data_IF_301279123284
#
_entry.id   IF_301279123284
#
_cell.length_a   1.000
_cell.length_b   1.000
_cell.length_c   1.000
_cell.angle_alpha   90.00
_cell.angle_beta   90.00
_cell.angle_gamma   90.00
#
_symmetry.space_group_name_H-M   'P 1'
#
loop_
_entity.id
_entity.type
_entity.pdbx_description
1 polymer ?
#
# COMPACT_ATOMS: atom_id res chain seq x y z
N UNK A 1 -20.01 -2.19 3.40
CA UNK A 1 -20.20 -1.67 1.95
C UNK A 1 -21.12 -2.35 0.78
N UNK A 2 -21.25 -1.60 0.26
CA UNK A 2 -21.68 -2.18 -1.16
C UNK A 2 -21.55 -3.47 -1.63
N UNK A 3 -20.04 -3.67 -1.74
CA UNK A 3 -19.70 -4.85 -2.21
C UNK A 3 -19.72 -6.40 -0.75
N UNK A 4 -20.41 -5.71 0.17
CA UNK A 4 -20.89 -6.55 1.31
C UNK A 4 -19.22 -6.96 1.89
N UNK A 5 -18.58 -6.33 1.95
CA UNK A 5 -16.73 -5.89 2.70
C UNK A 5 -17.81 -5.04 4.42
N UNK A 6 -17.12 -6.10 5.17
CA UNK A 6 -17.14 -5.41 6.59
C UNK A 6 -15.99 -4.86 6.89
N UNK A 7 -16.41 -3.80 7.49
CA UNK A 7 -14.81 -2.38 7.72
C UNK A 7 -15.47 -2.30 9.75
N UNK A 8 -14.14 -3.08 9.76
CA UNK A 8 -13.13 -2.59 11.06
C UNK A 8 -12.56 -1.51 11.40
N UNK A 9 -13.13 -0.55 12.32
CA UNK A 9 -12.59 0.88 12.70
C UNK A 9 -11.20 0.20 13.84
N UNK A 10 -10.20 1.02 13.21
CA UNK A 10 -8.75 0.48 14.70
C UNK A 10 -9.41 2.22 15.77
N UNK A 11 -9.27 1.49 17.06
CA UNK A 11 -9.33 1.94 17.77
C UNK A 11 -8.09 3.62 18.12
N UNK A 12 -6.94 3.50 17.25
CA UNK A 12 -6.14 4.05 17.59
C UNK A 12 -5.03 3.09 17.23
N UNK A 13 -3.42 3.96 17.22
CA UNK A 13 -2.54 3.88 16.60
C UNK A 13 -1.69 2.95 17.84
N UNK A 14 -2.26 3.02 18.75
CA UNK A 14 -1.79 1.65 19.84
C UNK A 14 -2.05 0.98 20.09
N UNK A 15 -3.19 0.66 19.66
CA UNK A 15 -4.48 -0.23 19.56
C UNK A 15 -4.21 -1.51 18.35
N UNK A 16 -3.66 -1.03 16.64
CA UNK A 16 -3.42 -1.52 15.82
C UNK A 16 -3.00 -3.37 15.54
N UNK A 17 -2.12 -3.39 16.38
CA UNK A 17 -1.63 -4.67 16.63
C UNK A 17 -2.57 -5.51 17.43
N UNK A 18 -3.68 -5.17 18.56
CA UNK A 18 -4.60 -5.56 19.34
C UNK A 18 -5.66 -5.76 18.31
N UNK A 19 -6.02 -5.03 17.51
CA UNK A 19 -7.60 -5.07 16.93
C UNK A 19 -6.84 -5.85 15.56
N UNK A 20 -5.72 -6.04 14.86
CA UNK A 20 -5.40 -6.60 13.43
C UNK A 20 -5.04 -8.32 13.98
N UNK A 21 -5.15 -8.70 15.39
CA UNK A 21 -5.60 -10.09 16.13
C UNK A 21 -6.88 -10.43 16.31
N UNK A 22 -8.02 -9.42 16.66
CA UNK A 22 -9.02 -9.51 16.78
C UNK A 22 -9.87 -9.72 15.38
N UNK A 23 -9.84 -8.49 14.74
CA UNK A 23 -10.40 -8.31 13.39
C UNK A 23 -10.23 -9.23 12.51
N UNK A 24 -8.76 -9.51 12.44
CA UNK A 24 -8.03 -10.64 11.06
C UNK A 24 -8.60 -10.20 9.63
N UNK A 25 -8.42 -8.75 9.44
CA UNK A 25 -8.84 -8.37 8.78
C UNK A 25 -8.24 -8.86 7.02
N UNK A 26 -8.35 -9.10 5.55
CA UNK A 26 -8.01 -9.71 4.70
C UNK A 26 -7.16 -8.15 3.85
N UNK A 27 -7.63 -6.95 4.37
CA UNK A 27 -6.65 -5.94 3.79
C UNK A 27 -6.76 -4.59 4.90
N UNK A 28 -6.13 -4.19 4.72
CA UNK A 28 -5.18 -2.34 5.86
C UNK A 28 -5.44 -1.61 4.88
N UNK A 29 -6.08 -0.36 5.12
CA UNK A 29 -5.45 1.11 4.94
C UNK A 29 -5.24 1.95 5.65
N UNK A 30 -3.96 2.04 5.18
CA UNK A 30 -2.92 2.84 6.36
C UNK A 30 -1.91 3.57 5.61
N UNK A 31 -1.69 4.95 6.62
CA UNK A 31 -0.46 5.91 6.23
C UNK A 31 0.60 5.56 6.13
N UNK A 32 1.58 5.68 5.37
CA UNK A 32 3.10 5.10 5.51
C UNK A 32 4.06 5.17 6.83
N UNK A 33 3.95 6.18 8.06
CA UNK A 33 3.93 5.93 9.23
C UNK A 33 3.54 4.77 10.01
N UNK A 34 2.18 4.03 9.87
CA UNK A 34 1.92 2.78 10.64
C UNK A 34 2.35 1.96 9.71
N UNK A 35 2.77 1.74 8.27
CA UNK A 35 3.33 0.56 7.59
C UNK A 35 4.27 0.54 8.25
N UNK A 36 5.73 1.88 8.31
CA UNK A 36 7.11 2.18 8.74
C UNK A 36 6.82 0.75 10.24
N UNK A 37 5.97 1.83 11.08
CA UNK A 37 5.61 1.36 12.25
C UNK A 37 6.06 -0.73 12.49
N UNK A 38 4.55 -0.79 11.68
CA UNK A 38 4.52 -2.51 11.33
C UNK A 38 5.93 -3.10 11.01
N UNK A 39 6.57 -2.18 9.63
CA UNK A 39 7.64 -2.87 9.30
C UNK A 39 9.19 -3.32 10.35
N UNK A 40 8.94 -2.20 11.31
CA UNK A 40 10.10 -2.17 12.14
C UNK A 40 9.78 -3.01 13.32
N UNK A 41 8.44 -3.38 13.80
CA UNK A 41 7.84 -4.82 14.80
C UNK A 41 8.49 -6.03 14.05
N UNK A 42 8.48 -5.93 12.99
CA UNK A 42 9.02 -7.09 12.08
C UNK A 42 9.99 -7.16 12.27
N UNK A 43 10.84 -6.29 12.18
CA UNK A 43 12.53 -6.10 11.48
C UNK A 43 12.83 -6.71 13.38
N UNK A 44 12.37 -6.35 14.61
CA UNK A 44 12.58 -6.66 16.01
C UNK A 44 12.53 -8.34 16.45
N UNK A 45 11.22 -8.60 15.89
CA UNK A 45 10.29 -9.82 15.90
C UNK A 45 11.48 -10.71 15.62
N UNK A 46 12.03 -10.82 14.31
CA UNK A 46 13.09 -10.74 13.83
C UNK A 46 13.93 -11.28 14.61
N UNK A 47 14.51 -9.93 14.39
CA UNK A 47 15.95 -10.18 15.67
C UNK A 47 16.30 -10.97 16.56
N UNK A 48 15.44 -10.63 17.22
CA UNK A 48 14.94 -11.46 18.43
C UNK A 48 15.44 -13.05 18.01
N UNK A 49 15.12 -13.81 17.09
CA UNK A 49 15.01 -14.89 17.06
C UNK A 49 16.39 -15.31 16.63
N UNK A 50 17.29 -14.24 16.20
CA UNK A 50 19.16 -14.58 16.09
C UNK A 50 18.97 -14.92 14.51
N UNK A 51 17.76 -15.01 13.20
CA UNK A 51 18.05 -16.00 12.47
C UNK A 51 17.69 -14.94 10.95
N UNK A 52 17.74 -14.04 11.14
CA UNK A 52 17.84 -12.47 10.35
C UNK A 52 18.24 -12.90 8.91
N UNK A 53 19.08 -13.65 8.62
CA UNK A 53 20.45 -14.05 7.48
C UNK A 53 19.45 -15.11 6.87
N UNK A 54 19.23 -15.97 7.71
CA UNK A 54 18.71 -17.07 7.32
C UNK A 54 16.71 -16.69 6.77
N UNK A 55 16.62 -15.97 7.45
CA UNK A 55 14.97 -15.43 6.95
C UNK A 55 15.34 -14.41 5.45
N UNK A 56 15.90 -13.37 5.44
CA UNK A 56 16.34 -12.72 4.09
C UNK A 56 16.92 -13.54 3.65
N UNK A 57 17.39 -14.68 3.42
CA UNK A 57 17.53 -15.71 2.30
C UNK A 57 16.46 -16.25 1.41
N UNK A 58 15.60 -16.85 2.70
CA UNK A 58 14.66 -17.65 2.14
C UNK A 58 13.34 -16.85 1.71
N UNK A 59 12.95 -15.55 2.25
CA UNK A 59 12.35 -14.52 1.53
C UNK A 59 12.96 -14.32 0.08
N UNK A 60 14.25 -13.99 -0.74
CA UNK A 60 14.77 -14.10 -1.36
C UNK A 60 14.24 -15.07 -2.56
N UNK A 61 14.44 -15.95 -1.83
CA UNK A 61 14.13 -17.48 -2.74
C UNK A 61 12.54 -17.81 -2.66
N UNK A 62 12.00 -17.69 -2.31
CA UNK A 62 10.43 -17.52 -1.69
C UNK A 62 10.12 -16.43 -2.98
N UNK A 63 10.59 -15.38 -3.42
CA UNK A 63 9.99 -14.66 -3.81
C UNK A 63 10.45 -14.83 -5.48
N UNK A 64 12.11 -15.45 -5.16
CA UNK A 64 11.89 -15.87 -7.12
C UNK A 64 11.29 -17.06 -7.08
N UNK A 65 10.78 -18.03 -6.33
CA UNK A 65 9.92 -19.03 -6.66
C UNK A 65 8.24 -18.48 -7.35
N UNK A 66 8.23 -17.02 -6.59
CA UNK A 66 6.49 -16.63 -6.80
C UNK A 66 6.55 -15.61 -8.14
N UNK A 67 7.95 -15.37 -8.51
CA UNK A 67 7.48 -15.40 -10.51
C UNK A 67 7.57 -16.17 -11.42
N UNK A 68 7.73 -17.00 -10.89
CA UNK A 68 7.19 -18.44 -11.97
C UNK A 68 5.85 -19.23 -11.13
N UNK A 69 4.84 -18.95 -10.67
CA UNK A 69 3.62 -18.86 -10.07
C UNK A 69 3.54 -19.81 -9.11
N UNK A 70 4.82 -20.13 -8.33
CA UNK A 70 4.93 -20.84 -7.17
C UNK A 70 4.82 -20.06 -5.83
N UNK A 71 3.92 -19.56 -5.26
CA UNK A 71 4.19 -18.48 -4.00
C UNK A 71 3.38 -19.34 -2.63
N UNK A 72 4.99 -19.83 -2.34
CA UNK A 72 5.11 -20.20 -0.52
C UNK A 72 5.28 -19.55 0.39
N UNK A 73 5.46 -17.70 -0.22
CA UNK A 73 6.21 -16.89 1.21
C UNK A 73 4.93 -17.11 2.58
N UNK A 74 3.44 -16.88 2.20
CA UNK A 74 2.87 -16.71 3.14
C UNK A 74 2.96 -18.05 4.38
N UNK A 75 3.07 -19.46 3.53
CA UNK A 75 3.65 -20.51 4.18
C UNK A 75 4.89 -20.31 5.10
N UNK A 76 5.61 -19.96 4.43
CA UNK A 76 7.12 -19.68 4.96
C UNK A 76 6.95 -18.75 6.16
N UNK A 77 6.29 -17.41 5.82
CA UNK A 77 6.68 -16.62 6.79
C UNK A 77 4.83 -16.64 7.68
N UNK A 78 4.40 -17.60 8.03
CA UNK A 78 3.22 -17.78 8.60
C UNK A 78 3.44 -17.30 10.60
N UNK A 79 4.86 -17.01 11.21
CA UNK A 79 4.46 -16.66 12.28
C UNK A 79 4.71 -14.81 12.18
N UNK A 80 4.99 -14.36 11.40
CA UNK A 80 4.82 -12.86 10.77
C UNK A 80 3.83 -13.10 10.39
N UNK A 81 3.00 -13.37 9.75
CA UNK A 81 1.74 -13.02 8.83
C UNK A 81 0.65 -13.47 10.55
N UNK A 82 0.75 -14.53 11.59
CA UNK A 82 0.38 -14.23 12.60
C UNK A 82 -0.04 -13.37 13.68
N UNK A 83 1.22 -12.83 13.59
CA UNK A 83 1.59 -11.07 13.99
C UNK A 83 0.10 -10.18 13.69
N UNK A 84 -0.08 -10.65 12.23
CA UNK A 84 -0.74 -9.43 11.54
C UNK A 84 -2.40 -10.05 11.59
N UNK A 85 -2.88 -11.37 12.54
CA UNK A 85 -3.89 -11.80 12.58
C UNK A 85 -4.25 -13.19 11.57
N UNK A 86 -3.38 -12.95 10.49
CA UNK A 86 -3.11 -14.58 9.95
C UNK A 86 -3.87 -14.41 8.76
N UNK A 87 -4.63 -13.43 8.43
CA UNK A 87 -5.75 -13.10 7.15
C UNK A 87 -5.11 -12.57 6.68
N UNK A 88 -4.29 -11.39 7.00
CA UNK A 88 -4.20 -9.90 6.17
C UNK A 88 -3.06 -10.44 4.91
N UNK A 89 -3.49 -9.91 3.70
CA UNK A 89 -2.95 -10.10 2.28
C UNK A 89 -2.70 -8.90 1.64
N UNK A 90 -3.70 -7.69 1.77
CA UNK A 90 -3.43 -6.73 1.43
C UNK A 90 -2.91 -5.42 2.19
N UNK A 91 -2.01 -4.29 2.44
CA UNK A 91 -1.80 -3.42 2.29
C UNK A 91 -1.86 -2.52 1.41
N UNK A 92 -2.90 -1.46 1.95
CA UNK A 92 -3.11 -0.25 1.13
C UNK A 92 -2.36 1.22 1.26
N UNK A 93 -1.68 1.65 0.80
CA UNK A 93 -1.23 2.92 1.76
C UNK A 93 -1.37 3.95 0.76
N UNK A 94 -1.69 4.98 0.98
CA UNK A 94 -2.04 6.21 0.10
C UNK A 94 -1.73 7.71 1.44
N UNK A 95 -1.65 8.67 0.90
CA UNK A 95 -1.34 10.41 1.68
C UNK A 95 0.09 10.52 1.34
N UNK A 96 0.81 9.81 1.18
CA UNK A 96 2.14 9.92 0.92
C UNK A 96 3.29 8.96 0.13
N UNK A 97 4.44 9.17 -0.02
CA UNK A 97 5.11 8.34 -0.69
C UNK A 97 5.81 7.19 0.51
N UNK A 98 5.71 6.06 0.15
CA UNK A 98 6.70 4.78 1.10
C UNK A 98 8.04 4.70 0.56
N UNK A 99 8.70 4.50 1.13
CA UNK A 99 10.07 3.54 0.74
C UNK A 99 10.04 2.38 0.08
N UNK A 100 10.46 2.35 -1.23
CA UNK A 100 10.70 0.42 -2.28
C UNK A 100 10.97 -0.03 -1.08
N UNK A 101 12.59 0.06 -0.43
CA UNK A 101 12.97 -1.02 0.20
C UNK A 101 11.57 -1.94 1.17
N UNK A 102 11.15 -1.02 2.25
CA UNK A 102 9.71 -1.38 2.75
C UNK A 102 8.83 -2.32 1.96
N UNK A 103 8.18 -1.76 1.00
CA UNK A 103 7.70 -2.25 -0.06
C UNK A 103 8.27 -3.75 -0.26
N UNK A 104 8.92 -3.81 -1.23
CA UNK A 104 9.75 -5.29 -1.45
C UNK A 104 9.72 -5.92 -0.08
N UNK A 105 10.25 -5.17 1.04
CA UNK A 105 10.30 -6.20 2.54
C UNK A 105 9.38 -6.85 2.32
N UNK A 106 8.18 -5.66 2.49
CA UNK A 106 7.01 -6.58 2.81
C UNK A 106 6.51 -7.72 2.20
N UNK A 107 6.31 -7.46 0.70
CA UNK A 107 6.36 -8.22 -0.27
C UNK A 107 6.59 -9.41 -0.03
N UNK A 108 7.93 -9.60 0.28
CA UNK A 108 8.75 -11.05 0.51
C UNK A 108 8.62 -11.81 1.30
N UNK A 109 7.74 -11.39 2.36
CA UNK A 109 7.12 -11.82 3.24
C UNK A 109 5.48 -12.42 3.06
N UNK A 110 5.15 -11.77 1.87
CA UNK A 110 3.81 -12.76 1.15
C UNK A 110 2.55 -11.88 1.27
N UNK A 111 3.05 -10.58 1.92
CA UNK A 111 1.68 -8.81 1.37
C UNK A 111 1.94 -8.69 0.23
N UNK A 112 0.93 -8.22 0.19
CA UNK A 112 0.47 -7.76 -1.35
C UNK A 112 0.59 -6.27 -1.18
N UNK A 113 1.40 -5.20 -1.81
CA UNK A 113 1.29 -3.59 -1.21
C UNK A 113 0.42 -3.46 -2.41
N UNK A 114 -0.38 -2.01 -1.94
CA UNK A 114 -1.21 -1.25 -3.16
C UNK A 114 -0.87 0.09 -2.79
N UNK A 115 -0.52 1.09 -3.55
CA UNK A 115 -0.44 2.47 -3.68
C UNK A 115 -1.69 3.26 -4.18
N UNK A 116 -2.10 4.38 -3.42
CA UNK A 116 -2.97 5.63 -4.33
C UNK A 116 -2.74 6.45 -4.24
N UNK A 117 -2.95 6.99 -4.58
CA UNK A 117 -2.69 8.74 -4.87
C UNK A 117 -4.30 9.06 -5.12
N UNK A 118 -4.37 10.67 -4.27
CA UNK A 118 -5.66 10.93 -4.73
C UNK A 118 -5.60 12.46 -3.76
N UNK A 119 -6.80 13.56 -3.82
CA UNK A 119 -6.50 14.78 -3.00
C UNK A 119 -8.20 14.63 -2.72
N UNK A 120 -8.46 15.38 -1.66
CA UNK A 120 -10.08 15.38 -0.89
C UNK A 120 -11.00 15.99 -2.16
N UNK A 121 -10.49 16.94 -3.25
CA UNK A 121 -11.27 17.30 -4.09
C UNK A 121 -11.47 16.65 -5.05
N UNK A 122 -11.12 15.05 -5.17
CA UNK A 122 -11.42 13.88 -5.61
C UNK A 122 -12.04 12.58 -5.12
N UNK A 123 -12.70 13.08 -3.96
CA UNK A 123 -13.46 12.11 -3.48
C UNK A 123 -12.55 10.19 -3.29
N UNK A 124 -11.67 10.01 -2.88
CA UNK A 124 -10.43 11.14 -2.66
C UNK A 124 -9.16 10.49 -3.77
N UNK A 125 -9.87 9.52 -4.59
CA UNK A 125 -9.00 8.63 -5.24
C UNK A 125 -8.83 8.94 -6.33
N UNK A 126 -7.17 9.11 -7.23
CA UNK A 126 -7.31 9.45 -8.82
C UNK A 126 -6.67 8.52 -9.21
N UNK A 127 -5.89 7.84 -8.67
CA UNK A 127 -4.98 6.50 -9.00
C UNK A 127 -4.84 5.37 -8.28
N UNK A 128 -4.98 4.22 -8.55
CA UNK A 128 -4.42 2.87 -7.73
C UNK A 128 -4.01 1.79 -8.45
N UNK A 129 -3.23 1.51 -7.24
CA UNK A 129 -2.34 0.21 -8.09
C UNK A 129 -3.21 -1.05 -8.34
N UNK A 130 -3.08 -1.21 -9.28
CA UNK A 130 -4.07 -2.81 -9.73
C UNK A 130 -2.97 -4.06 -9.36
N UNK A 131 -4.42 -5.04 -9.09
CA UNK A 131 -3.91 -6.07 -7.80
C UNK A 131 -3.19 -6.86 -8.53
N UNK A 132 -3.26 -7.21 -10.27
CA UNK A 132 -1.95 -7.90 -10.98
C UNK A 132 -1.23 -7.13 -11.55
N UNK A 133 -1.12 -5.96 -11.25
CA UNK A 133 -0.03 -5.03 -12.40
C UNK A 133 0.50 -3.77 -11.01
N UNK A 134 1.46 -4.52 -10.25
CA UNK A 134 1.84 -3.70 -9.04
C UNK A 134 3.14 -3.40 -9.34
N UNK A 135 3.66 -2.29 -9.52
CA UNK A 135 4.85 -1.65 -9.38
C UNK A 135 5.21 -0.61 -8.48
N UNK A 136 6.31 -1.36 -7.12
CA UNK A 136 6.61 -0.37 -6.26
C UNK A 136 6.85 1.24 -6.51
N UNK A 137 6.53 1.73 -5.93
CA UNK A 137 6.84 3.90 -6.31
C UNK A 137 6.10 4.12 -7.02
N UNK A 138 5.39 3.34 -7.78
CA UNK A 138 4.38 4.29 -8.40
C UNK A 138 2.96 4.18 -7.77
N UNK A 139 1.89 5.10 -8.07
CA UNK A 139 0.52 5.23 -7.81
C UNK A 139 -0.29 4.18 -8.31
N UNK A 140 0.08 3.55 -9.22
CA UNK A 140 -0.62 2.57 -10.48
C UNK A 140 -1.23 3.27 -11.53
N UNK A 141 -2.36 3.09 -11.94
CA UNK A 141 -2.90 3.55 -12.69
C UNK A 141 -4.62 4.69 -12.78
N UNK A 142 -4.71 5.17 -13.66
CA UNK A 142 -6.30 5.64 -13.05
C UNK A 142 -6.86 4.98 -12.20
N UNK A 143 -8.27 5.33 -12.03
CA UNK A 143 -9.26 4.80 -11.21
C UNK A 143 -10.46 4.99 -12.31
N UNK A 144 -11.45 3.63 -12.59
CA UNK A 144 -12.25 3.60 -13.54
C UNK A 144 -13.21 5.36 -13.72
N UNK A 145 -13.28 5.52 -14.79
CA UNK A 145 -13.76 6.88 -14.61
C UNK A 145 -13.24 8.34 -14.60
N UNK A 146 -11.54 8.05 -14.37
CA UNK A 146 -10.79 9.01 -14.23
C UNK A 146 -9.92 9.06 -14.98
N UNK A 147 -9.79 10.54 -16.26
CA UNK A 147 -9.16 10.89 -17.27
C UNK A 147 -7.69 11.36 -16.34
N UNK A 148 -6.41 11.20 -16.20
CA UNK A 148 -5.39 11.81 -15.75
C UNK A 148 -4.78 11.84 -16.92
N UNK A 149 -3.64 12.97 -17.07
CA UNK A 149 -2.59 13.57 -17.85
C UNK A 149 -1.66 14.81 -16.89
N UNK A 150 -0.20 14.26 -17.57
CA UNK A 150 0.94 15.49 -17.21
C UNK A 150 0.95 16.36 -18.09
N UNK A 151 0.82 17.39 -17.34
CA UNK A 151 0.96 18.62 -18.13
C UNK A 151 2.24 19.61 -17.49
N UNK A 152 3.34 19.28 -19.08
CA UNK A 152 4.34 19.39 -18.92
C UNK A 152 4.65 20.88 -19.41
N UNK A 153 3.39 22.14 -19.76
CA UNK A 153 4.01 23.24 -20.32
C UNK A 153 4.22 24.38 -19.58
N UNK A 154 4.43 23.67 -18.31
CA UNK A 154 4.80 24.74 -16.63
C UNK A 154 6.63 24.63 -16.32
N UNK A 155 6.76 23.46 -17.09
CA UNK A 155 8.23 22.60 -16.59
C UNK A 155 9.18 23.62 -17.06
N UNK A 156 10.29 24.23 -16.60
CA UNK A 156 11.17 24.67 -16.83
C UNK A 156 12.62 24.13 -17.75
N UNK A 157 12.25 22.92 -17.11
CA UNK A 157 13.55 21.80 -17.36
C UNK A 157 12.71 20.97 -18.13
N UNK A 158 12.41 21.09 -19.86
CA UNK A 158 12.02 20.61 -21.17
C UNK A 158 12.60 19.10 -20.88
N UNK A 159 13.69 18.76 -20.68
CA UNK A 159 14.13 17.22 -20.34
C UNK A 159 13.45 16.43 -19.19
N UNK A 160 12.69 17.46 -18.15
CA UNK A 160 12.13 16.73 -17.24
C UNK A 160 11.02 15.64 -17.40
N UNK A 161 10.22 14.56 -16.80
CA UNK A 161 9.04 14.18 -17.02
C UNK A 161 8.22 14.27 -15.70
N UNK A 162 8.59 15.28 -14.93
CA UNK A 162 7.86 15.89 -13.96
C UNK A 162 7.08 16.88 -14.47
N UNK A 163 5.70 16.97 -14.24
CA UNK A 163 4.75 18.36 -14.44
C UNK A 163 3.62 18.17 -13.72
N UNK A 164 2.63 18.80 -13.74
CA UNK A 164 1.38 19.30 -12.75
C UNK A 164 0.89 18.26 -13.08
N UNK A 165 -0.03 17.16 -12.34
CA UNK A 165 -1.38 16.07 -12.58
C UNK A 165 -2.45 16.69 -12.93
N UNK A 166 -3.32 16.90 -13.87
CA UNK A 166 -4.11 17.22 -14.57
C UNK A 166 -5.08 15.85 -14.32
N UNK A 167 -6.41 15.88 -13.53
CA UNK A 167 -7.04 14.71 -13.52
C UNK A 167 -8.97 15.56 -13.97
N UNK A 168 -9.58 14.45 -14.45
CA UNK A 168 -10.98 15.27 -14.80
C UNK A 168 -11.83 13.45 -14.74
N UNK A 169 -12.65 13.61 -13.65
CA UNK A 169 -13.49 12.66 -13.71
C UNK A 169 -14.90 12.93 -12.81
N UNK A 170 -16.02 12.40 -12.64
CA UNK A 170 -17.10 12.39 -12.16
C UNK A 170 -17.00 12.58 -10.40
N UNK A 171 -15.68 12.05 -10.07
CA UNK A 171 -15.26 12.41 -8.56
C UNK A 171 -14.89 13.51 -8.27
N UNK A 172 -14.83 14.73 -9.49
CA UNK A 172 -13.88 15.77 -8.48
C UNK A 172 -15.49 16.37 -8.32
N UNK A 173 -14.81 17.08 -7.02
CA UNK A 173 -15.53 18.07 -6.48
C UNK A 173 -16.23 19.34 -7.17
N UNK A 174 -17.69 19.77 -7.09
CA UNK A 174 -17.85 21.50 -7.81
C UNK A 174 -17.17 22.36 -7.33
N UNK A 175 -16.50 22.64 -6.00
CA UNK A 175 -15.64 23.51 -5.73
C UNK A 175 -15.69 23.48 -4.27
N UNK A 176 -15.11 24.56 -3.86
CA UNK A 176 -14.98 24.61 -2.22
C UNK A 176 -16.44 25.59 -1.75
N UNK A 177 -16.72 25.20 -0.30
CA UNK A 177 -18.29 25.85 -0.17
C UNK A 177 -17.68 27.53 0.19
N UNK A 178 -19.03 28.59 -0.24
CA UNK A 178 -18.68 29.90 -0.01
C UNK A 178 -17.56 30.40 -0.59
N UNK A 179 -16.37 29.53 -1.37
CA UNK A 179 -15.56 30.36 -2.57
C UNK A 179 -15.73 30.30 -4.18
N UNK A 180 -16.30 31.19 -4.31
CA UNK A 180 -16.22 31.41 -5.66
C UNK A 180 -15.18 32.15 -7.07
N UNK A 181 -14.17 31.22 -6.28
CA UNK A 181 -12.79 31.11 -7.32
C UNK A 181 -12.50 30.47 -8.59
#
# INVERSE_FOLDING_TARGET
>A
TSMGATIGICEGLKYVAKNLKEIKPDLILAVPALIETLSKKIDKAIAETGKEKVIRTIGKFATGLSKVGIDIRRKVFKQIQETFGGNLKYLFCGAAPLDKDIIFKLESYGFKFLQGFGVTEACPLIAGTPLNDREAGTCGKPVYGEEVRIDLSKNENKDSRIGEILAKGDNIMIGYYEDEK
#
